data_IF_022473803269
#
_entry.id   IF_022473803269
#
_cell.length_a   1.000
_cell.length_b   1.000
_cell.length_c   1.000
_cell.angle_alpha   90.00
_cell.angle_beta   90.00
_cell.angle_gamma   90.00
#
_symmetry.space_group_name_H-M   'P 1'
#
loop_
_entity.id
_entity.type
_entity.pdbx_description
1 polymer ?
#
# COMPACT_ATOMS: atom_id res chain seq x y z
N UNK A 1 46.18 32.47 -28.00
CA UNK A 1 45.51 31.13 -27.06
C UNK A 1 46.52 31.33 -26.26
N UNK A 2 46.38 31.75 -24.92
CA UNK A 2 45.40 31.82 -23.49
C UNK A 2 45.37 32.34 -22.55
N UNK A 3 44.35 32.97 -22.26
CA UNK A 3 43.07 32.87 -21.94
C UNK A 3 43.11 33.87 -20.51
N UNK A 4 43.01 35.02 -20.41
CA UNK A 4 42.30 36.01 -19.35
C UNK A 4 41.31 35.87 -19.25
N UNK A 5 40.36 34.80 -19.42
CA UNK A 5 38.96 35.17 -18.82
C UNK A 5 39.26 35.13 -17.59
N UNK A 6 38.75 36.47 -16.44
CA UNK A 6 38.47 36.81 -15.07
C UNK A 6 37.37 35.29 -15.35
N UNK A 7 37.86 34.98 -14.19
CA UNK A 7 36.26 34.21 -13.21
C UNK A 7 35.18 35.13 -13.11
N UNK A 8 34.46 35.01 -13.29
CA UNK A 8 33.32 35.29 -12.90
C UNK A 8 32.99 35.19 -11.29
N UNK A 9 34.33 36.19 -10.74
CA UNK A 9 33.88 36.20 -9.81
C UNK A 9 32.62 36.74 -9.24
N UNK A 10 31.95 35.87 -8.24
CA UNK A 10 31.10 36.02 -6.97
C UNK A 10 29.59 36.62 -7.64
N UNK A 11 28.94 35.62 -6.85
CA UNK A 11 27.09 36.00 -6.91
C UNK A 11 26.59 35.95 -7.56
N UNK A 12 26.50 34.42 -8.13
CA UNK A 12 25.11 33.81 -8.52
C UNK A 12 25.53 31.92 -7.44
N UNK A 13 25.93 32.39 -6.29
CA UNK A 13 25.24 31.40 -5.05
C UNK A 13 24.27 31.97 -4.33
N UNK A 14 23.11 31.49 -4.79
CA UNK A 14 21.80 32.25 -3.94
C UNK A 14 22.01 31.44 -3.02
N UNK A 15 21.86 31.93 -1.29
CA UNK A 15 21.49 31.26 -0.13
C UNK A 15 22.64 31.23 0.74
N UNK A 16 23.75 32.19 0.48
CA UNK A 16 24.89 31.84 1.63
C UNK A 16 24.58 32.44 3.20
N UNK A 17 23.18 32.98 3.63
CA UNK A 17 23.01 33.82 4.80
C UNK A 17 23.02 32.49 5.57
N UNK A 18 23.50 32.74 6.78
CA UNK A 18 23.57 31.50 7.36
C UNK A 18 22.21 30.63 7.74
N UNK A 19 20.95 31.30 7.32
CA UNK A 19 19.79 30.89 7.93
C UNK A 19 18.49 31.84 6.82
N UNK A 20 18.91 31.55 5.82
CA UNK A 20 18.51 31.96 4.57
C UNK A 20 17.24 30.52 4.72
N UNK A 21 16.01 30.59 5.20
CA UNK A 21 15.07 29.87 5.40
C UNK A 21 14.66 29.53 4.08
N UNK A 22 14.28 28.47 3.78
CA UNK A 22 13.35 27.87 2.22
C UNK A 22 11.89 28.58 2.65
N UNK A 23 11.28 29.74 1.81
CA UNK A 23 9.93 29.86 1.71
C UNK A 23 8.93 28.28 2.05
N UNK A 24 8.05 28.59 3.38
CA UNK A 24 6.92 27.24 3.20
C UNK A 24 6.69 27.06 1.89
N UNK A 25 7.21 26.08 1.47
CA UNK A 25 6.37 25.58 -0.03
C UNK A 25 7.32 25.08 -1.50
N UNK A 26 9.28 25.64 -0.84
CA UNK A 26 9.55 25.25 -2.14
C UNK A 26 10.40 23.90 -1.77
N UNK A 27 10.85 23.09 -0.59
CA UNK A 27 10.81 22.57 -0.20
C UNK A 27 9.91 21.40 -0.48
N UNK A 28 9.52 20.24 -1.51
CA UNK A 28 8.59 19.43 -1.31
C UNK A 28 8.46 18.91 -0.01
N UNK A 29 7.21 18.84 0.87
CA UNK A 29 7.03 18.36 1.86
C UNK A 29 7.63 16.99 2.24
N UNK A 30 8.66 16.51 2.74
CA UNK A 30 9.47 15.53 2.81
C UNK A 30 8.35 14.69 3.75
N UNK A 31 7.13 14.90 3.64
CA UNK A 31 6.69 14.50 4.86
C UNK A 31 5.16 14.03 3.68
N UNK A 32 4.99 14.91 2.34
CA UNK A 32 3.66 13.96 1.81
C UNK A 32 3.69 12.24 1.75
N UNK A 33 3.74 12.02 3.12
CA UNK A 33 3.00 10.39 3.22
C UNK A 33 1.94 10.84 2.16
N UNK A 34 2.45 9.82 1.15
CA UNK A 34 1.21 9.18 0.02
C UNK A 34 -0.16 8.23 0.99
N UNK A 35 0.97 8.32 2.21
CA UNK A 35 -0.26 7.53 3.39
C UNK A 35 -1.55 8.56 3.94
N UNK A 36 -1.33 9.47 3.99
CA UNK A 36 -1.99 10.24 4.73
C UNK A 36 -3.38 9.61 4.38
N UNK A 37 -3.87 9.38 3.61
CA UNK A 37 -5.49 9.51 2.97
C UNK A 37 -5.53 8.10 2.21
N UNK A 38 -5.16 6.89 2.92
CA UNK A 38 -5.65 5.67 3.18
C UNK A 38 -7.03 5.61 3.74
N UNK A 39 -7.36 6.88 3.35
CA UNK A 39 -9.36 6.55 4.11
C UNK A 39 -9.83 5.59 3.23
N UNK A 40 -10.45 4.74 4.46
CA UNK A 40 -10.87 3.20 3.59
C UNK A 40 -12.24 3.66 3.33
N UNK A 41 -12.27 4.12 1.72
CA UNK A 41 -13.42 4.63 1.02
C UNK A 41 -14.35 3.66 1.80
N UNK A 42 -15.64 4.01 2.08
CA UNK A 42 -16.25 2.81 2.95
C UNK A 42 -17.22 2.46 1.85
N UNK A 43 -16.69 1.27 0.73
CA UNK A 43 -17.05 0.39 0.19
C UNK A 43 -17.06 -0.99 -0.16
N UNK A 44 -16.40 -1.57 1.62
CA UNK A 44 -16.24 -2.87 1.39
C UNK A 44 -17.65 -3.63 1.45
N UNK A 45 -17.69 -4.82 1.09
CA UNK A 45 -18.57 -5.78 0.81
C UNK A 45 -19.29 -5.49 2.04
N UNK A 46 -20.64 -5.52 1.49
CA UNK A 46 -21.61 -5.75 2.92
C UNK A 46 -21.20 -6.64 4.29
N UNK A 47 -21.34 -6.08 5.62
CA UNK A 47 -20.99 -7.05 6.67
C UNK A 47 -21.90 -8.81 6.43
N UNK A 48 -21.77 -8.91 5.74
CA UNK A 48 -22.71 -10.36 5.48
C UNK A 48 -22.77 -10.70 4.36
N UNK A 49 -22.03 -10.50 3.48
CA UNK A 49 -21.25 -11.02 2.74
C UNK A 49 -19.94 -12.20 3.11
N UNK A 50 -19.12 -11.63 3.46
CA UNK A 50 -18.02 -12.79 4.62
C UNK A 50 -18.69 -13.64 5.34
N UNK A 51 -19.36 -14.11 5.99
CA UNK A 51 -20.39 -14.38 6.65
C UNK A 51 -20.91 -15.39 5.74
N UNK A 52 -21.77 -15.30 4.61
CA UNK A 52 -22.30 -15.97 3.91
C UNK A 52 -20.48 -16.84 3.08
N UNK A 53 -19.57 -16.63 2.80
CA UNK A 53 -18.51 -16.99 2.07
C UNK A 53 -18.19 -18.16 3.29
N UNK A 54 -18.06 -17.70 4.13
CA UNK A 54 -17.52 -18.80 5.28
C UNK A 54 -18.48 -19.92 5.77
N UNK A 55 -19.61 -19.41 5.26
CA UNK A 55 -20.86 -20.72 5.64
C UNK A 55 -20.56 -21.52 4.33
N UNK A 56 -20.43 -20.98 3.17
CA UNK A 56 -20.58 -21.86 2.10
C UNK A 56 -19.35 -22.86 2.08
N UNK A 57 -18.21 -22.15 2.82
CA UNK A 57 -16.58 -22.81 2.40
C UNK A 57 -16.97 -23.94 3.64
N UNK A 58 -17.32 -23.72 5.12
CA UNK A 58 -17.53 -24.54 5.92
C UNK A 58 -18.21 -25.50 5.91
N UNK A 59 -19.80 -25.11 5.18
CA UNK A 59 -21.01 -26.06 4.77
C UNK A 59 -19.97 -26.81 3.55
N UNK A 60 -19.40 -26.76 2.53
CA UNK A 60 -19.41 -27.47 1.88
C UNK A 60 -17.75 -28.27 2.22
N UNK A 61 -16.84 -28.08 2.78
CA UNK A 61 -15.64 -28.70 3.64
C UNK A 61 -16.72 -29.59 4.51
N UNK A 62 -17.64 -29.54 5.19
CA UNK A 62 -18.30 -30.34 6.10
C UNK A 62 -19.25 -31.44 5.38
N UNK A 63 -19.96 -31.32 4.38
CA UNK A 63 -20.61 -31.79 3.13
C UNK A 63 -19.50 -32.90 2.79
N UNK A 64 -18.37 -32.30 1.93
CA UNK A 64 -17.60 -33.04 1.37
C UNK A 64 -16.53 -34.15 2.44
N UNK A 65 -16.44 -33.74 3.66
CA UNK A 65 -16.10 -35.12 4.49
C UNK A 65 -16.73 -35.51 4.69
N UNK A 66 -18.33 -35.73 5.08
CA UNK A 66 -19.25 -36.42 5.31
C UNK A 66 -19.24 -37.36 3.70
N UNK A 67 -19.15 -36.82 2.76
CA UNK A 67 -19.55 -37.87 1.56
C UNK A 67 -17.81 -38.73 1.39
N UNK A 68 -16.93 -38.75 1.92
CA UNK A 68 -15.57 -38.91 1.85
C UNK A 68 -16.13 -40.61 3.05
N UNK A 69 -16.50 -40.00 4.36
CA UNK A 69 -16.89 -41.14 5.04
C UNK A 69 -17.42 -42.80 4.91
N UNK A 70 -18.76 -41.33 4.00
CA UNK A 70 -19.59 -42.24 3.83
C UNK A 70 -19.29 -43.15 2.36
N UNK A 71 -18.17 -42.73 1.41
CA UNK A 71 -18.26 -43.19 0.51
C UNK A 71 -16.79 -44.48 1.12
N UNK A 72 -16.01 -44.11 1.76
CA UNK A 72 -15.04 -45.15 2.32
C UNK A 72 -15.83 -46.13 3.38
N UNK A 73 -16.74 -45.82 3.95
CA UNK A 73 -17.68 -46.74 4.81
C UNK A 73 -18.19 -47.81 3.65
N UNK A 74 -18.77 -47.18 2.78
CA UNK A 74 -19.46 -48.33 1.36
C UNK A 74 -18.38 -48.94 0.54
N UNK A 75 -16.80 -48.74 0.07
CA UNK A 75 -15.83 -49.18 0.49
C UNK A 75 -14.90 -50.35 0.79
N UNK A 76 -15.37 -49.94 2.52
CA UNK A 76 -14.96 -50.94 3.63
C UNK A 76 -15.88 -51.90 3.76
N UNK A 77 -17.08 -51.60 3.38
CA UNK A 77 -18.63 -52.85 4.37
C UNK A 77 -19.13 -52.84 3.10
N UNK A 78 -19.25 -52.46 1.66
CA UNK A 78 -19.79 -53.14 1.16
C UNK A 78 -19.27 -53.93 -0.31
#
# INVERSE_FOLDING_TARGET
MTGQNPDPMEHKITGLEPGGGVPPGETPPAEAQTSLTQGHEEGGPKRWVPWLWLSLIVGGALFMALFFLLYAGILAFG
#
